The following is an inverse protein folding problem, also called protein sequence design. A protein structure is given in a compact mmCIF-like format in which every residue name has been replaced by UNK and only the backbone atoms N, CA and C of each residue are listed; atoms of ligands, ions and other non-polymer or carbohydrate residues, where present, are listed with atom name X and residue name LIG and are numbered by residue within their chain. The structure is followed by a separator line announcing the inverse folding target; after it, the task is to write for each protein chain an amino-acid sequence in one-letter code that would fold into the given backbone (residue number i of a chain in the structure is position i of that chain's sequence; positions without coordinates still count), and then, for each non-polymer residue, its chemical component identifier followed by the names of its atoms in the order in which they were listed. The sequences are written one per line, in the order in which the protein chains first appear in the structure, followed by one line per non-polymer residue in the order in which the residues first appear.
data_IF_403524626713
#
_entry.id   IF_403524626713
#
_cell.length_a   1.000
_cell.length_b   1.000
_cell.length_c   1.000
_cell.angle_alpha   90.00
_cell.angle_beta   90.00
_cell.angle_gamma   90.00
#
_symmetry.space_group_name_H-M   'P 1'
#
loop_
_entity.id
_entity.type
_entity.pdbx_description
1 polymer ?
#
# COMPACT_ATOMS: atom_id res chain seq x y z
N UNK A 1 -28.46 18.62 22.09
CA UNK A 1 -28.58 19.17 21.15
C UNK A 1 -27.54 19.75 20.49
N UNK A 2 -26.86 19.57 18.88
CA UNK A 2 -26.07 20.27 18.52
C UNK A 2 -26.59 21.29 17.90
N UNK A 3 -26.69 22.67 18.28
CA UNK A 3 -27.66 23.80 17.40
C UNK A 3 -26.62 24.55 15.96
N UNK A 4 -27.08 23.33 15.07
CA UNK A 4 -26.92 23.98 14.02
C UNK A 4 -28.82 23.43 13.42
N UNK A 5 -29.25 24.97 12.61
CA UNK A 5 -30.73 25.07 12.13
C UNK A 5 -31.21 23.89 10.63
N UNK A 6 -29.72 23.50 10.44
CA UNK A 6 -29.91 22.82 8.87
C UNK A 6 -29.30 21.57 9.05
N UNK A 7 -29.30 20.42 8.46
CA UNK A 7 -28.71 19.03 8.51
C UNK A 7 -27.28 19.72 7.82
N UNK A 8 -26.46 19.26 8.94
CA UNK A 8 -25.16 19.36 8.81
C UNK A 8 -24.51 18.45 7.85
N UNK A 9 -24.15 18.62 6.71
CA UNK A 9 -23.84 18.39 5.56
C UNK A 9 -22.36 18.54 5.22
N UNK A 10 -21.44 17.84 6.22
CA UNK A 10 -20.09 18.60 7.20
C UNK A 10 -19.16 17.89 6.69
N UNK A 11 -18.13 18.43 5.88
CA UNK A 11 -16.34 17.86 5.84
C UNK A 11 -16.65 16.48 4.52
N UNK A 12 -17.44 15.50 5.28
CA UNK A 12 -16.78 14.54 4.15
C UNK A 12 -17.57 14.99 2.61
N UNK A 13 -18.38 15.67 2.30
CA UNK A 13 -18.73 16.25 1.10
C UNK A 13 -17.82 17.35 0.46
N UNK A 14 -17.25 18.17 0.78
CA UNK A 14 -16.46 18.66 0.89
C UNK A 14 -14.75 17.55 0.27
N UNK A 15 -14.79 16.66 1.13
CA UNK A 15 -13.50 16.22 1.44
C UNK A 15 -14.06 14.93 0.03
N UNK A 16 -14.76 14.63 -0.58
CA UNK A 16 -15.03 13.79 -1.61
C UNK A 16 -14.89 14.52 -2.35
N UNK A 17 -15.47 16.16 -2.65
CA UNK A 17 -15.10 16.54 -3.93
C UNK A 17 -13.24 16.99 -4.39
N UNK A 18 -12.74 16.88 -3.37
CA UNK A 18 -11.62 17.24 -3.14
C UNK A 18 -10.56 16.28 -3.38
N UNK A 19 -10.84 14.80 -2.73
CA UNK A 19 -10.57 14.03 -2.96
C UNK A 19 -10.58 13.30 -4.69
N UNK A 20 -11.63 13.51 -5.03
CA UNK A 20 -12.06 13.30 -6.60
C UNK A 20 -11.05 14.17 -7.40
N UNK A 21 -10.60 15.50 -7.07
CA UNK A 21 -9.96 16.54 -8.24
C UNK A 21 -8.47 15.82 -8.00
N UNK A 22 -8.00 15.27 -6.58
CA UNK A 22 -6.86 14.94 -6.95
C UNK A 22 -6.64 13.84 -7.59
N UNK A 23 -7.43 12.68 -7.32
CA UNK A 23 -7.38 11.48 -8.34
C UNK A 23 -7.46 11.68 -9.59
N UNK A 24 -8.56 12.47 -10.16
CA UNK A 24 -8.43 13.26 -11.24
C UNK A 24 -7.22 13.90 -11.90
N UNK A 25 -6.59 14.62 -11.42
CA UNK A 25 -5.37 15.39 -11.49
C UNK A 25 -3.85 14.78 -11.38
N UNK A 26 -4.29 13.48 -10.73
CA UNK A 26 -2.76 13.19 -10.65
C UNK A 26 -3.01 11.88 -10.89
N UNK A 27 -3.76 11.29 -11.08
CA UNK A 27 -3.82 9.52 -11.23
C UNK A 27 -4.69 9.29 -12.46
N UNK A 28 -5.55 10.37 -13.28
CA UNK A 28 -6.22 9.87 -14.29
C UNK A 28 -7.31 9.25 -13.88
N UNK A 29 -7.81 8.92 -12.48
CA UNK A 29 -9.22 8.92 -11.98
C UNK A 29 -8.86 6.72 -11.55
N UNK A 30 -7.57 6.95 -11.91
CA UNK A 30 -6.97 4.91 -11.50
C UNK A 30 -6.91 5.35 -9.96
N UNK A 31 -7.91 4.29 -9.65
CA UNK A 31 -7.83 4.03 -8.16
C UNK A 31 -7.29 3.18 -7.23
N UNK A 32 -6.05 1.97 -8.51
CA UNK A 32 -5.23 1.54 -7.78
C UNK A 32 -4.08 2.05 -7.48
N UNK A 33 -3.76 3.42 -7.87
CA UNK A 33 -2.70 4.54 -7.17
C UNK A 33 -3.03 4.95 -6.06
N UNK A 34 -3.94 4.81 -5.85
CA UNK A 34 -4.81 5.52 -4.10
C UNK A 34 -4.49 4.99 -3.54
N UNK A 35 -3.45 5.36 -2.15
CA UNK A 35 -2.95 4.41 -0.67
C UNK A 35 -3.87 5.33 0.37
N UNK A 36 -3.89 6.08 0.60
CA UNK A 36 -4.29 7.05 1.73
C UNK A 36 -4.46 8.05 1.71
N UNK A 37 -5.49 9.17 2.07
CA UNK A 37 -5.84 10.64 2.18
C UNK A 37 -6.09 10.83 3.65
N UNK A 38 -5.34 11.81 4.02
CA UNK A 38 -5.42 12.53 5.37
C UNK A 38 -6.06 14.22 5.19
N UNK A 39 -6.74 14.28 6.05
CA UNK A 39 -7.55 15.88 6.17
C UNK A 39 -7.91 16.21 7.53
N UNK A 40 -7.87 17.59 7.58
CA UNK A 40 -8.02 18.02 8.90
C UNK A 40 -9.45 19.14 8.44
N UNK A 41 -10.50 18.84 8.97
CA UNK A 41 -11.62 19.67 8.94
C UNK A 41 -11.67 21.08 9.49
N UNK A 42 -11.43 22.03 9.16
CA UNK A 42 -11.39 23.36 10.09
C UNK A 42 -12.43 24.11 9.60
N UNK A 43 -13.15 23.86 9.36
CA UNK A 43 -14.40 25.09 8.67
C UNK A 43 -15.76 24.35 7.73
N UNK A 44 -16.81 24.81 7.85
CA UNK A 44 -18.21 24.04 7.33
C UNK A 44 -18.32 24.67 6.22
N UNK A 45 -18.72 24.57 5.09
CA UNK A 45 -19.29 24.93 3.75
C UNK A 45 -20.90 25.03 3.62
N UNK A 46 -21.67 25.78 2.95
CA UNK A 46 -22.91 25.86 2.71
C UNK A 46 -23.25 25.33 1.78
N UNK A 47 -24.45 24.61 1.39
CA UNK A 47 -24.69 24.42 -0.26
C UNK A 47 -24.95 25.48 -1.10
N UNK A 48 -24.11 25.58 -2.50
CA UNK A 48 -23.89 26.30 -3.56
C UNK A 48 -22.57 27.42 -2.93
N UNK A 49 -21.75 26.99 -2.59
CA UNK A 49 -20.83 27.56 -2.14
C UNK A 49 -19.14 27.13 -3.31
N UNK A 50 -18.92 27.83 -3.50
CA UNK A 50 -17.55 26.98 -4.91
C UNK A 50 -16.21 27.05 -3.99
N UNK A 51 -16.03 25.67 -3.85
CA UNK A 51 -14.64 25.13 -3.41
C UNK A 51 -13.74 25.10 -4.43
N UNK A 52 -12.83 25.93 -3.98
CA UNK A 52 -11.76 25.76 -4.71
C UNK A 52 -10.97 24.69 -3.87
N UNK A 53 -9.41 23.99 -4.37
CA UNK A 53 -8.93 22.76 -4.08
C UNK A 53 -7.86 23.45 -4.61
N UNK A 54 -6.64 24.04 -3.69
CA UNK A 54 -5.45 23.92 -4.44
C UNK A 54 -4.86 22.63 -3.63
N UNK A 55 -3.25 22.48 -5.27
CA UNK A 55 -3.22 20.90 -4.36
C UNK A 55 -1.60 21.36 -5.23
N UNK A 56 -0.78 20.47 -4.49
CA UNK A 56 0.74 20.46 -4.78
C UNK A 56 1.80 19.06 -4.67
N UNK A 57 2.30 18.65 -5.57
CA UNK A 57 2.79 17.20 -5.85
C UNK A 57 4.01 17.62 -5.19
N UNK A 58 4.20 16.48 -4.13
CA UNK A 58 5.52 16.02 -3.67
C UNK A 58 6.00 14.71 -3.53
N UNK A 59 6.89 14.18 -5.02
CA UNK A 59 6.94 13.05 -5.31
C UNK A 59 5.87 12.50 -4.59
N UNK A 60 5.73 11.10 -3.97
CA UNK A 60 4.86 10.13 -3.88
C UNK A 60 3.62 10.77 -2.76
N UNK A 61 3.79 12.31 -2.21
CA UNK A 61 2.47 12.48 -1.74
C UNK A 61 2.32 13.82 -2.09
N UNK A 62 0.82 14.57 -2.21
CA UNK A 62 0.21 15.29 -3.00
C UNK A 62 -0.34 16.12 -1.67
N UNK A 63 -0.19 17.24 -1.34
CA UNK A 63 -0.71 18.26 -0.30
C UNK A 63 -1.75 18.88 -0.93
N UNK A 64 -2.73 18.95 -0.82
CA UNK A 64 -3.80 20.07 -1.00
C UNK A 64 -4.66 20.73 0.14
N UNK A 65 -5.25 21.66 0.15
CA UNK A 65 -5.92 22.64 0.76
C UNK A 65 -7.38 22.94 0.36
N UNK A 66 -8.53 22.84 0.52
CA UNK A 66 -9.58 23.71 0.01
C UNK A 66 -10.28 24.91 0.75
N UNK A 67 -10.50 25.87 0.21
CA UNK A 67 -11.13 27.37 0.57
C UNK A 67 -12.47 27.83 -0.19
N UNK A 68 -13.23 27.73 0.35
CA UNK A 68 -14.74 28.33 -0.10
C UNK A 68 -14.04 30.08 -0.62
N UNK A 69 -14.51 30.18 -1.86
CA UNK A 69 -14.40 30.93 -2.95
C UNK A 69 -14.69 32.51 -2.24
N UNK A 70 -16.06 32.57 -2.11
CA UNK A 70 -16.76 33.25 -1.61
C UNK A 70 -16.07 34.17 -0.30
N UNK A 71 -16.33 33.29 0.74
CA UNK A 71 -15.65 33.63 1.83
C UNK A 71 -14.03 33.67 2.20
N UNK A 72 -13.50 33.33 1.64
CA UNK A 72 -11.78 32.80 1.56
C UNK A 72 -11.48 32.24 2.62
N UNK A 73 -12.54 31.29 3.37
CA UNK A 73 -12.13 30.31 4.52
C UNK A 73 -11.75 29.09 4.02
N UNK A 74 -10.81 28.38 4.83
CA UNK A 74 -10.45 27.60 4.29
C UNK A 74 -11.28 25.99 5.15
N UNK A 75 -11.69 25.43 4.60
CA UNK A 75 -12.76 24.21 5.34
C UNK A 75 -11.94 22.88 5.09
N UNK A 76 -10.57 22.57 4.04
CA UNK A 76 -9.88 21.79 4.74
C UNK A 76 -8.55 22.18 4.75
N UNK A 77 -7.63 21.90 5.64
CA UNK A 77 -6.60 22.55 5.94
C UNK A 77 -5.45 20.88 6.12
N UNK A 78 -4.07 21.13 6.07
CA UNK A 78 -3.48 20.16 6.90
C UNK A 78 -3.22 18.67 5.49
N UNK A 79 -4.26 18.67 4.36
CA UNK A 79 -4.65 17.45 3.74
C UNK A 79 -3.38 17.09 2.95
N UNK A 80 -3.04 15.79 2.84
CA UNK A 80 -2.38 14.95 2.00
C UNK A 80 -2.89 13.42 1.03
N UNK A 81 -2.48 13.05 0.02
CA UNK A 81 -2.99 12.37 -0.50
C UNK A 81 -1.50 11.58 -1.11
N UNK A 82 -1.40 9.65 -0.41
CA UNK A 82 -0.12 9.18 -0.58
C UNK A 82 -0.76 8.05 -1.77
N UNK A 83 0.23 8.34 -3.16
CA UNK A 83 0.37 7.83 -4.36
C UNK A 83 1.07 6.74 -4.50
N UNK A 84 0.52 5.65 -4.92
CA UNK A 84 1.65 4.36 -5.31
C UNK A 84 2.09 4.49 -6.53
N UNK A 85 2.90 5.27 -7.07
CA UNK A 85 3.70 5.39 -7.98
C UNK A 85 3.78 3.96 -8.54
N UNK A 86 3.77 3.37 -10.10
CA UNK A 86 3.94 1.64 -10.75
C UNK A 86 5.33 2.14 -10.74
N UNK A 87 6.28 1.63 -10.26
CA UNK A 87 8.01 1.84 -9.87
C UNK A 87 8.56 2.37 -10.28
N UNK A 88 9.33 2.96 -9.41
CA UNK A 88 10.47 2.73 -9.36
C UNK A 88 10.82 4.06 -7.87
N UNK A 89 12.08 2.98 -7.25
CA UNK A 89 12.80 3.42 -6.05
C UNK A 89 12.14 4.38 -5.00
N UNK A 90 11.45 3.64 -4.13
CA UNK A 90 11.43 4.38 -2.57
C UNK A 90 12.16 2.63 -1.55
N UNK A 91 13.19 3.38 -1.67
CA UNK A 91 14.31 2.27 -0.80
C UNK A 91 13.28 1.74 0.50
N UNK A 92 13.15 0.61 0.46
CA UNK A 92 13.40 -0.06 1.87
C UNK A 92 14.50 -0.96 1.27
N UNK A 93 15.60 -0.70 2.40
CA UNK A 93 16.62 -0.84 2.77
C UNK A 93 17.28 -2.43 2.57
N UNK A 94 17.49 -3.11 1.19
CA UNK A 94 18.15 -4.22 1.29
C UNK A 94 18.51 -4.62 0.05
N UNK A 95 19.63 -3.75 -0.31
CA UNK A 95 20.43 -3.97 -1.12
C UNK A 95 21.60 -4.97 -0.38
N UNK A 96 21.47 -6.52 -0.51
CA UNK A 96 22.69 -7.02 -0.79
C UNK A 96 23.55 -6.77 -1.64
N UNK A 97 24.34 -6.00 -1.62
CA UNK A 97 25.53 -5.64 -1.99
C UNK A 97 26.40 -5.99 -1.62
N UNK A 98 27.30 -7.00 -2.62
CA UNK A 98 28.03 -8.20 -2.10
C UNK A 98 29.13 -8.02 -1.07
N UNK A 99 29.06 -8.78 -0.16
CA UNK A 99 29.43 -8.13 1.51
C UNK A 99 30.99 -8.79 1.60
N UNK A 100 31.87 -8.40 1.84
CA UNK A 100 33.17 -8.71 2.10
C UNK A 100 33.03 -9.82 2.71
N UNK A 101 31.90 -10.89 3.34
CA UNK A 101 32.12 -11.84 4.38
C UNK A 101 31.57 -13.13 2.73
N UNK A 102 31.24 -12.43 1.78
CA UNK A 102 31.05 -13.83 0.63
C UNK A 102 32.31 -14.06 0.19
N UNK A 103 33.49 -13.55 -0.12
CA UNK A 103 34.65 -14.04 0.05
C UNK A 103 35.26 -14.95 1.02
N UNK A 104 34.82 -14.44 2.09
CA UNK A 104 35.66 -15.17 3.68
C UNK A 104 34.87 -16.27 3.58
N UNK A 105 33.63 -16.70 3.76
CA UNK A 105 32.78 -17.68 3.08
C UNK A 105 33.43 -18.93 2.07
N UNK A 106 33.34 -18.05 0.70
CA UNK A 106 34.34 -18.75 0.07
C UNK A 106 35.52 -19.67 0.21
N UNK A 107 36.54 -18.69 0.63
CA UNK A 107 37.40 -19.31 1.29
C UNK A 107 37.29 -20.35 2.52
N UNK A 108 36.18 -20.53 3.04
CA UNK A 108 36.33 -21.32 4.11
C UNK A 108 35.71 -22.62 3.39
N UNK A 109 35.24 -22.71 2.53
CA UNK A 109 34.97 -23.89 2.03
C UNK A 109 35.62 -24.97 1.01
N UNK A 110 37.32 -23.91 0.52
CA UNK A 110 38.32 -24.92 -0.24
C UNK A 110 38.94 -25.60 1.08
N UNK A 111 38.70 -25.61 2.34
CA UNK A 111 40.05 -26.27 3.30
C UNK A 111 39.22 -27.11 4.02
N UNK A 112 38.03 -27.32 4.15
CA UNK A 112 37.48 -28.38 4.70
C UNK A 112 37.33 -29.57 3.66
N UNK A 113 38.31 -31.06 4.63
CA UNK A 113 38.23 -32.44 4.01
C UNK A 113 36.53 -32.89 4.22
N UNK A 114 35.99 -33.88 2.92
CA UNK A 114 34.37 -33.79 3.26
C UNK A 114 34.33 -34.89 4.37
N UNK A 115 33.35 -34.58 5.32
CA UNK A 115 32.82 -36.06 6.62
C UNK A 115 32.19 -36.13 5.27
N UNK A 116 31.35 -37.66 5.61
CA UNK A 116 30.29 -38.61 5.21
C UNK A 116 29.34 -37.57 6.32
N UNK A 117 28.50 -36.90 5.90
CA UNK A 117 27.30 -36.83 6.92
C UNK A 117 25.87 -37.58 6.24
N UNK A 118 25.46 -38.52 7.17
CA UNK A 118 24.44 -39.74 6.78
C UNK A 118 23.04 -38.70 6.86
N UNK A 119 22.47 -38.46 5.59
CA UNK A 119 21.45 -37.76 5.29
C UNK A 119 20.13 -38.26 5.33
N UNK A 120 19.79 -38.67 6.88
CA UNK A 120 18.45 -39.50 6.83
C UNK A 120 16.79 -38.13 6.69
N UNK A 121 16.42 -38.81 5.02
CA UNK A 121 16.07 -37.92 4.56
C UNK A 121 14.34 -38.19 5.21
N UNK A 122 13.40 -37.65 5.79
CA UNK A 122 12.60 -37.91 6.34
C UNK A 122 11.51 -36.90 5.67
N UNK A 123 10.89 -37.26 4.40
CA UNK A 123 10.24 -36.90 3.36
C UNK A 123 8.75 -37.62 4.01
N UNK A 124 7.83 -36.38 4.73
CA UNK A 124 6.65 -36.18 4.95
C UNK A 124 6.02 -35.17 4.12
N UNK A 125 4.95 -35.96 3.08
CA UNK A 125 3.78 -35.33 2.88
C UNK A 125 3.21 -36.08 1.31
N UNK A 126 2.16 -36.96 1.32
CA UNK A 126 1.17 -37.25 0.20
C UNK A 126 0.21 -35.89 -0.21
N UNK A 127 -0.64 -36.11 -1.28
CA UNK A 127 -0.93 -37.31 -2.44
C UNK A 127 -1.33 -36.85 -3.52
N UNK A 128 -1.56 -38.04 -4.39
CA UNK A 128 -2.05 -37.61 -5.74
C UNK A 128 -1.71 -39.24 -6.58
N UNK A 129 -3.26 -40.08 -6.20
CA UNK A 129 -4.17 -40.50 -7.18
C UNK A 129 -3.83 -41.45 -8.46
N UNK A 130 -3.63 -42.71 -7.88
CA UNK A 130 -4.16 -44.21 -9.01
C UNK A 130 -3.54 -43.80 -10.34
N UNK A 131 -3.86 -45.75 -11.10
CA UNK A 131 -4.40 -46.35 -10.22
C UNK A 131 -3.86 -48.03 -10.52
N UNK A 132 -4.69 -49.13 -10.65
CA UNK A 132 -4.83 -50.33 -11.07
C UNK A 132 -3.36 -51.15 -11.31
N UNK A 133 -3.29 -52.56 -9.82
CA UNK A 133 -3.14 -53.59 -10.49
C UNK A 133 -3.22 -54.57 -9.06
N UNK A 134 -4.39 -55.31 -8.81
CA UNK A 134 -4.30 -57.07 -9.10
C UNK A 134 -3.84 -57.18 -7.98
N UNK A 135 -4.14 -58.44 -7.13
CA UNK A 135 -4.81 -59.19 -6.69
C UNK A 135 -4.61 -60.52 -6.06
N UNK A 136 -5.20 -60.64 -5.06
CA UNK A 136 -5.28 -62.28 -4.61
C UNK A 136 -4.10 -61.96 -3.19
N UNK A 137 -4.28 -62.75 -2.03
CA UNK A 137 -5.68 -63.84 -1.75
C UNK A 137 -5.29 -63.93 -0.09
N UNK A 138 -6.19 -64.51 -0.09
CA UNK A 138 -5.96 -65.61 1.30
C UNK A 138 -6.27 -65.17 2.68
N UNK A 139 -7.09 -65.91 3.77
CA UNK A 139 -7.28 -66.50 4.52
C UNK A 139 -7.66 -65.60 6.25
N UNK A 140 -8.48 -65.98 7.11
CA UNK A 140 -8.86 -65.78 8.46
C UNK A 140 -9.91 -65.45 8.52
#
# INVERSE_FOLDING_TARGET
MAGFGTPILHGLCSFGFSGRHVLKTFCDNDVSKFKAIKVRFSGVVLPGQTIQTDMWKEDNRIHFRSKVVETGKECISGAYMDITEGSQLSQTSSSVGALKSDVVFTEIGKHSPPMPISTRRSTGSSPTRSPTVDLWQKHG
#
